data_IF_983140184219
#
_entry.id   IF_983140184219
#
_cell.length_a   1.000
_cell.length_b   1.000
_cell.length_c   1.000
_cell.angle_alpha   90.00
_cell.angle_beta   90.00
_cell.angle_gamma   90.00
#
_symmetry.space_group_name_H-M   'P 1'
#
loop_
_entity.id
_entity.type
_entity.pdbx_description
1 polymer ?
#
# COMPACT_ATOMS: atom_id res chain seq x y z
N UNK A 1 -15.56 -36.94 -29.27
CA UNK A 1 -15.12 -37.58 -27.57
C UNK A 1 -15.54 -37.56 -26.44
N UNK A 2 -16.19 -38.68 -26.04
CA UNK A 2 -17.24 -38.68 -25.33
C UNK A 2 -16.19 -38.90 -23.56
N UNK A 3 -15.65 -37.43 -23.11
CA UNK A 3 -15.01 -37.83 -21.68
C UNK A 3 -15.26 -38.27 -20.77
N UNK A 4 -14.66 -39.13 -19.93
CA UNK A 4 -15.37 -40.07 -19.10
C UNK A 4 -14.98 -39.61 -17.87
N UNK A 5 -15.48 -40.02 -17.00
CA UNK A 5 -16.12 -39.62 -15.15
C UNK A 5 -14.41 -39.21 -15.15
N UNK A 6 -13.74 -40.22 -15.01
CA UNK A 6 -12.32 -39.49 -14.67
C UNK A 6 -12.11 -38.81 -15.19
N UNK A 7 -12.01 -38.21 -16.35
CA UNK A 7 -11.68 -36.81 -17.24
C UNK A 7 -11.96 -35.51 -16.66
N UNK A 8 -13.66 -35.69 -16.43
CA UNK A 8 -14.02 -34.08 -15.93
C UNK A 8 -13.72 -34.55 -14.40
N UNK A 9 -13.51 -35.23 -13.81
CA UNK A 9 -12.94 -35.10 -12.35
C UNK A 9 -11.51 -34.61 -12.11
N UNK A 10 -10.76 -34.52 -13.09
CA UNK A 10 -9.30 -34.07 -13.21
C UNK A 10 -9.71 -32.81 -13.89
N UNK A 11 -10.74 -32.10 -14.38
CA UNK A 11 -10.67 -31.14 -15.11
C UNK A 11 -11.21 -30.16 -13.33
N UNK A 12 -12.17 -31.05 -12.89
CA UNK A 12 -12.59 -29.79 -12.07
C UNK A 12 -11.30 -29.85 -10.90
N UNK A 13 -10.71 -30.32 -10.34
CA UNK A 13 -9.58 -30.09 -9.88
C UNK A 13 -8.93 -29.43 -10.08
N UNK A 14 -8.48 -29.18 -11.16
CA UNK A 14 -7.32 -28.42 -12.09
C UNK A 14 -8.37 -27.45 -11.84
N UNK A 15 -9.05 -26.96 -12.26
CA UNK A 15 -10.05 -25.59 -12.22
C UNK A 15 -10.25 -25.10 -11.23
N UNK A 16 -10.12 -25.96 -10.26
CA UNK A 16 -10.39 -25.83 -8.66
C UNK A 16 -8.78 -25.14 -8.06
N UNK A 17 -7.77 -25.86 -8.18
CA UNK A 17 -6.88 -25.36 -7.96
C UNK A 17 -6.64 -24.15 -8.68
N UNK A 18 -6.54 -23.70 -9.81
CA UNK A 18 -6.36 -22.81 -10.80
C UNK A 18 -7.27 -20.93 -10.33
N UNK A 19 -8.33 -21.76 -10.07
CA UNK A 19 -9.41 -20.69 -9.57
C UNK A 19 -8.34 -20.21 -7.76
N UNK A 20 -7.83 -21.52 -7.21
CA UNK A 20 -7.66 -21.53 -5.64
C UNK A 20 -6.02 -20.77 -5.87
N UNK A 21 -5.24 -20.79 -6.51
CA UNK A 21 -4.38 -20.03 -6.88
C UNK A 21 -4.41 -18.56 -7.47
N UNK A 22 -5.49 -18.23 -8.14
CA UNK A 22 -6.08 -16.76 -8.45
C UNK A 22 -6.53 -16.25 -7.07
N UNK A 23 -7.10 -16.75 -6.48
CA UNK A 23 -7.49 -16.48 -5.35
C UNK A 23 -6.67 -16.22 -3.96
N UNK A 24 -5.60 -16.85 -3.95
CA UNK A 24 -4.70 -17.07 -3.38
C UNK A 24 -3.21 -15.93 -3.68
N UNK A 25 -3.35 -15.77 -4.99
CA UNK A 25 -2.18 -14.73 -5.20
C UNK A 25 -2.71 -12.97 -4.82
N UNK A 26 -4.41 -12.90 -4.39
CA UNK A 26 -4.54 -11.58 -4.46
C UNK A 26 -4.28 -11.12 -2.58
N UNK A 27 -3.53 -11.80 -1.90
CA UNK A 27 -3.77 -11.36 -0.81
C UNK A 27 -2.55 -11.00 0.20
N UNK A 28 -1.24 -10.99 -0.69
CA UNK A 28 -0.27 -10.72 0.38
C UNK A 28 0.64 -9.97 -1.30
N UNK A 29 0.09 -8.82 -1.48
CA UNK A 29 1.59 -7.67 -2.07
C UNK A 29 2.10 -6.90 -0.56
N UNK A 30 2.79 -7.65 -0.01
CA UNK A 30 3.52 -7.32 1.19
C UNK A 30 3.53 -6.06 1.26
N UNK A 31 3.01 -5.12 2.42
CA UNK A 31 3.02 -3.57 2.76
C UNK A 31 4.26 -2.75 2.06
N UNK A 32 5.73 -3.08 2.39
CA UNK A 32 6.96 -2.85 1.76
C UNK A 32 6.73 -3.13 -0.15
N UNK A 33 5.83 -3.64 -0.89
CA UNK A 33 5.95 -3.74 -2.43
C UNK A 33 4.98 -2.58 -3.18
N UNK A 34 3.94 -2.13 -1.88
CA UNK A 34 2.74 -0.99 -2.46
C UNK A 34 3.98 0.35 -1.70
N UNK A 35 4.19 0.30 -0.41
CA UNK A 35 5.69 1.30 -0.20
C UNK A 35 6.58 1.50 -1.42
N UNK A 36 7.10 0.38 -1.70
CA UNK A 36 8.42 0.72 -2.74
C UNK A 36 7.52 1.54 -4.41
N UNK A 37 6.05 0.87 -3.93
CA UNK A 37 5.54 1.05 -5.73
C UNK A 37 4.79 2.93 -5.49
N UNK A 38 4.99 3.62 -4.25
CA UNK A 38 5.00 4.75 -3.77
C UNK A 38 5.77 5.35 -3.77
N UNK A 39 6.94 5.00 -3.66
CA UNK A 39 7.97 5.99 -3.21
C UNK A 39 9.38 5.74 -4.42
N UNK A 40 8.63 4.72 -5.48
CA UNK A 40 9.75 4.27 -6.86
C UNK A 40 9.62 5.11 -7.54
N UNK A 41 8.21 5.95 -7.47
CA UNK A 41 8.16 6.87 -8.83
C UNK A 41 8.99 7.98 -9.18
N UNK A 42 10.18 7.58 -9.37
CA UNK A 42 11.25 7.97 -9.54
C UNK A 42 11.62 9.24 -9.75
N UNK A 43 10.54 10.05 -10.67
CA UNK A 43 10.81 11.20 -11.32
C UNK A 43 9.73 12.32 -11.13
N UNK A 44 8.59 12.36 -9.63
CA UNK A 44 8.22 13.34 -9.26
C UNK A 44 8.78 13.71 -7.43
N UNK A 45 8.66 14.81 -7.42
CA UNK A 45 9.44 15.35 -5.84
C UNK A 45 7.87 15.22 -5.22
N UNK A 46 6.94 15.03 -5.57
CA UNK A 46 5.24 15.51 -5.31
C UNK A 46 4.76 14.00 -4.48
N UNK A 47 4.62 13.12 -3.57
CA UNK A 47 4.32 12.21 -3.20
C UNK A 47 2.82 12.14 -3.76
N UNK A 48 3.18 10.57 -3.94
CA UNK A 48 1.76 10.35 -4.68
C UNK A 48 0.11 10.37 -4.14
N UNK A 49 -0.82 9.96 -5.00
CA UNK A 49 -2.04 10.41 -3.74
C UNK A 49 -2.36 8.96 -2.55
N UNK A 50 -2.02 8.05 -3.03
CA UNK A 50 -2.39 7.10 -1.73
C UNK A 50 -0.68 7.45 -0.91
N UNK A 51 0.22 8.07 -0.91
CA UNK A 51 1.07 8.22 0.18
C UNK A 51 0.10 9.43 0.87
N UNK A 52 0.22 10.49 0.33
CA UNK A 52 -0.96 11.61 0.90
C UNK A 52 -2.32 11.02 1.55
N UNK A 53 -2.92 10.41 0.96
CA UNK A 53 -4.16 9.96 2.17
C UNK A 53 -3.89 8.77 3.06
N UNK A 54 -2.66 8.19 3.01
CA UNK A 54 -2.31 7.04 4.04
C UNK A 54 -1.81 8.26 5.04
N UNK A 55 -1.13 9.48 4.80
CA UNK A 55 -0.34 10.15 5.74
C UNK A 55 -1.83 11.12 6.31
N UNK A 56 -2.53 11.37 5.83
CA UNK A 56 -3.75 11.97 5.96
C UNK A 56 -4.21 11.30 7.47
N UNK A 57 -4.85 9.91 7.13
CA UNK A 57 -5.76 9.01 7.85
C UNK A 57 -4.68 8.69 9.28
N UNK A 58 -3.35 8.64 9.14
CA UNK A 58 -2.18 8.30 10.20
C UNK A 58 -2.46 9.84 11.59
N UNK A 59 -2.02 10.74 10.21
CA UNK A 59 -2.41 12.03 11.71
C UNK A 59 -3.27 12.69 12.14
N UNK A 60 -4.44 11.69 11.34
CA UNK A 60 -6.12 12.43 11.75
C UNK A 60 -6.61 10.96 12.89
N UNK A 61 -5.37 10.00 12.88
CA UNK A 61 -5.78 8.84 13.73
C UNK A 61 -5.64 9.27 15.07
N UNK A 62 -4.23 9.98 15.18
CA UNK A 62 -3.12 10.21 15.93
C UNK A 62 -3.83 12.06 16.30
N UNK A 63 -4.72 12.55 15.65
CA UNK A 63 -5.29 13.81 16.54
C UNK A 63 -4.18 14.97 15.78
N UNK A 64 -3.07 14.75 15.28
CA UNK A 64 -2.47 15.59 14.57
C UNK A 64 -2.77 16.00 13.76
N UNK A 65 -2.89 17.87 13.99
CA UNK A 65 -2.73 18.64 12.52
C UNK A 65 -1.05 18.98 12.50
N UNK A 66 -0.90 18.85 10.93
CA UNK A 66 0.14 19.10 10.61
C UNK A 66 0.74 20.27 9.89
N UNK A 67 -0.27 20.94 9.81
CA UNK A 67 0.00 22.79 10.00
C UNK A 67 0.72 23.54 11.06
N UNK A 68 -0.47 22.65 12.00
CA UNK A 68 -0.34 23.23 13.69
C UNK A 68 1.56 22.55 14.58
N UNK A 69 1.34 21.50 13.98
CA UNK A 69 2.81 20.88 14.55
C UNK A 69 3.47 19.97 13.45
N UNK A 70 4.09 20.53 12.40
CA UNK A 70 4.73 19.73 11.33
C UNK A 70 5.83 18.88 11.86
N UNK A 71 6.61 19.27 12.97
CA UNK A 71 7.88 18.16 13.70
C UNK A 71 7.22 16.93 14.23
N UNK A 72 6.07 17.42 14.92
CA UNK A 72 5.04 16.48 15.57
C UNK A 72 4.77 15.13 14.24
N UNK A 73 4.00 15.69 13.29
CA UNK A 73 3.43 14.52 12.26
C UNK A 73 4.62 14.42 11.77
N UNK A 74 5.51 14.72 11.23
CA UNK A 74 6.74 13.84 10.75
C UNK A 74 7.27 12.75 11.85
N UNK A 75 7.16 12.88 13.22
CA UNK A 75 7.38 12.10 13.63
C UNK A 75 6.35 10.72 13.91
N UNK A 76 5.44 11.09 14.02
CA UNK A 76 4.06 10.41 14.36
C UNK A 76 4.04 9.37 12.72
N UNK A 77 4.57 10.20 11.42
CA UNK A 77 4.52 9.29 10.07
C UNK A 77 5.10 8.46 10.58
N UNK A 78 6.76 8.51 10.73
CA UNK A 78 7.87 7.69 10.83
C UNK A 78 7.82 6.95 11.76
N UNK A 79 6.81 6.99 12.97
CA UNK A 79 6.52 5.54 13.98
C UNK A 79 5.76 5.10 13.23
N UNK A 80 4.60 5.76 12.54
CA UNK A 80 3.82 4.39 11.82
C UNK A 80 4.25 3.67 10.42
N UNK A 81 5.30 4.19 9.61
CA UNK A 81 5.96 3.47 8.75
C UNK A 81 7.64 3.92 9.23
N UNK A 82 8.56 3.05 9.67
CA UNK A 82 9.90 3.09 10.31
C UNK A 82 10.95 3.06 8.51
N UNK A 83 10.24 2.47 8.31
CA UNK A 83 11.18 2.31 6.64
C UNK A 83 11.32 4.16 6.35
N UNK A 84 9.99 4.70 6.57
CA UNK A 84 10.12 6.27 5.90
C UNK A 84 11.47 7.12 6.93
N UNK A 85 11.87 7.68 5.25
CA UNK A 85 13.11 8.47 5.84
C UNK A 85 12.69 10.30 6.32
N UNK A 86 13.67 10.97 7.10
CA UNK A 86 13.29 12.11 6.99
C UNK A 86 12.77 13.12 6.37
N UNK A 87 13.43 12.71 5.21
CA UNK A 87 13.22 13.69 4.29
C UNK A 87 12.08 12.93 3.37
N UNK A 88 11.16 12.15 3.20
CA UNK A 88 10.02 11.64 2.80
C UNK A 88 9.06 12.15 3.68
N UNK A 89 9.31 11.87 4.95
CA UNK A 89 8.38 12.77 5.68
C UNK A 89 7.77 14.18 5.94
N UNK A 90 9.07 14.86 5.72
CA UNK A 90 8.70 15.85 5.55
C UNK A 90 8.32 16.86 4.16
N UNK A 91 8.70 16.24 2.89
CA UNK A 91 8.03 16.43 1.39
C UNK A 91 6.31 15.93 1.73
N UNK A 92 5.93 14.95 2.71
CA UNK A 92 4.75 14.71 2.66
C UNK A 92 3.70 15.59 3.63
N UNK A 93 4.80 16.05 4.73
CA UNK A 93 3.87 17.46 5.76
C UNK A 93 4.03 18.19 4.75
N UNK A 94 5.42 19.21 4.00
CA UNK A 94 5.16 20.15 2.71
C UNK A 94 3.93 19.82 1.96
N UNK A 95 3.62 18.63 1.41
CA UNK A 95 2.34 18.59 0.65
C UNK A 95 0.91 18.76 1.29
N UNK A 96 0.91 18.58 2.30
CA UNK A 96 -0.30 18.44 2.80
C UNK A 96 -0.53 19.53 3.44
N UNK A 97 0.13 20.86 3.72
CA UNK A 97 0.21 21.87 4.43
C UNK A 97 0.25 22.77 3.08
N UNK A 98 -0.23 22.23 1.85
CA UNK A 98 -0.12 23.24 0.36
C UNK A 98 -1.45 23.20 0.21
N UNK A 99 -2.39 23.04 0.26
CA UNK A 99 -3.62 22.58 -0.31
C UNK A 99 -4.83 23.24 1.22
#
# INVERSE_FOLDING_TARGET
MRFGPMEITILVLLLGFLIFAVMTQRQTRPASEVLETIFDERSTPTPGRKARVWALGVLNEEGVDADADPGYAMKVLRKAEPRLTLVAAKVLVDTLNRF
#
